data_IF_323194875788
#
_entry.id   IF_323194875788
#
_cell.length_a   1.000
_cell.length_b   1.000
_cell.length_c   1.000
_cell.angle_alpha   90.00
_cell.angle_beta   90.00
_cell.angle_gamma   90.00
#
_symmetry.space_group_name_H-M   'P 1'
#
loop_
_entity.id
_entity.type
_entity.pdbx_description
1 polymer ?
#
# COMPACT_ATOMS: atom_id res chain seq x y z
N UNK A 1 3.29 13.43 1.18
CA UNK A 1 4.06 11.83 0.89
C UNK A 1 2.93 11.14 1.34
N UNK A 2 1.54 11.18 0.81
CA UNK A 2 0.66 9.75 1.20
C UNK A 2 -0.48 10.06 0.13
N UNK A 3 -0.98 8.81 -0.27
CA UNK A 3 -2.42 8.82 -0.92
C UNK A 3 -3.63 7.94 0.56
N UNK A 4 -4.67 8.55 0.48
CA UNK A 4 -5.64 7.82 1.58
C UNK A 4 -7.10 7.70 1.31
N UNK A 5 -7.66 6.86 1.30
CA UNK A 5 -9.36 6.78 1.86
C UNK A 5 -9.78 6.85 2.93
N UNK A 6 -10.82 8.15 2.87
CA UNK A 6 -10.97 8.82 4.33
C UNK A 6 -12.46 8.32 4.53
N UNK A 7 -12.95 7.12 4.37
CA UNK A 7 -14.28 7.03 4.37
C UNK A 7 -15.44 7.46 3.72
N UNK A 8 -15.22 7.93 2.87
CA UNK A 8 -16.14 9.34 2.00
C UNK A 8 -15.57 9.66 0.48
N UNK A 9 -14.09 9.78 0.45
CA UNK A 9 -13.14 9.65 -0.76
C UNK A 9 -11.85 9.73 -0.89
N UNK A 10 -11.06 9.27 -2.42
CA UNK A 10 -10.16 9.16 -1.75
C UNK A 10 -9.45 10.56 -1.73
N UNK A 11 -8.31 10.64 -1.31
CA UNK A 11 -7.46 12.07 -1.64
C UNK A 11 -5.77 11.85 -2.06
N UNK A 12 -5.53 12.30 -3.10
CA UNK A 12 -4.32 12.05 -3.59
C UNK A 12 -3.25 13.34 -3.37
N UNK A 13 -2.40 13.10 -2.38
CA UNK A 13 -1.23 14.56 -2.56
C UNK A 13 -0.10 14.68 -3.73
N UNK A 14 0.41 15.66 -3.97
CA UNK A 14 1.06 15.82 -4.75
C UNK A 14 2.62 15.23 -4.53
N UNK A 15 2.82 14.86 -3.29
CA UNK A 15 4.00 14.41 -2.67
C UNK A 15 5.27 15.45 -3.00
N UNK A 16 6.35 15.00 -2.43
CA UNK A 16 7.28 16.43 -2.71
C UNK A 16 8.54 16.42 -3.76
N UNK A 17 7.84 15.73 -5.01
CA UNK A 17 9.30 15.67 -5.69
C UNK A 17 10.40 15.15 -5.25
N UNK A 18 10.78 14.29 -4.26
CA UNK A 18 11.82 13.69 -4.16
C UNK A 18 11.71 12.24 -4.05
N UNK A 19 10.73 11.93 -2.92
CA UNK A 19 10.41 10.82 -2.62
C UNK A 19 9.36 10.31 -2.86
N UNK A 20 8.34 11.02 -3.46
CA UNK A 20 6.91 10.73 -4.53
C UNK A 20 6.81 12.00 -5.18
N UNK A 21 6.22 11.65 -6.55
CA UNK A 21 5.35 12.44 -7.51
C UNK A 21 4.02 12.22 -6.66
N UNK A 22 3.14 13.17 -8.18
CA UNK A 22 1.72 12.91 -7.38
C UNK A 22 1.17 11.88 -7.49
N UNK A 23 0.46 10.81 -6.34
CA UNK A 23 0.20 9.32 -6.08
C UNK A 23 -0.85 8.89 -6.97
N UNK A 24 -1.40 10.21 -7.52
CA UNK A 24 -2.99 9.71 -8.92
C UNK A 24 -1.83 9.08 -10.02
N UNK A 25 -0.72 9.14 -10.04
CA UNK A 25 0.35 8.72 -11.15
C UNK A 25 0.33 7.42 -11.43
N UNK A 26 0.11 6.36 -10.04
CA UNK A 26 0.01 5.29 -10.48
C UNK A 26 -1.27 4.65 -9.81
N UNK A 27 -1.52 3.51 -11.07
CA UNK A 27 -2.80 2.66 -11.17
C UNK A 27 -2.72 1.77 -10.27
N UNK A 28 -1.98 0.94 -9.39
CA UNK A 28 -1.93 0.35 -7.89
C UNK A 28 -2.14 1.34 -7.22
N UNK A 29 -1.68 2.22 -6.98
CA UNK A 29 -2.14 3.19 -5.95
C UNK A 29 -3.16 3.90 -6.16
N UNK A 30 -4.10 4.01 -7.01
CA UNK A 30 -5.64 3.85 -7.42
C UNK A 30 -6.42 2.67 -6.66
N UNK A 31 -5.94 1.69 -7.10
CA UNK A 31 -6.59 0.83 -7.12
C UNK A 31 -6.80 0.45 -5.25
N UNK A 32 -5.72 0.82 -4.63
CA UNK A 32 -5.65 0.54 -3.38
C UNK A 32 -6.23 1.00 -2.69
N UNK A 33 -6.23 2.37 -3.20
CA UNK A 33 -7.23 3.40 -2.17
C UNK A 33 -8.88 3.31 -2.36
N UNK A 34 -9.10 2.75 -3.74
CA UNK A 34 -10.50 2.36 -3.61
C UNK A 34 -11.18 1.21 -3.02
N UNK A 35 -10.24 0.11 -3.40
CA UNK A 35 -9.61 -1.45 -2.21
C UNK A 35 -10.23 -0.89 -0.75
N UNK A 36 -10.08 -0.27 -0.47
CA UNK A 36 -10.02 0.45 1.73
C UNK A 36 -11.94 0.80 1.18
N UNK A 37 -12.00 1.89 0.41
CA UNK A 37 -13.78 1.92 0.54
C UNK A 37 -14.60 0.63 0.35
N UNK A 38 -14.34 -0.10 -0.76
CA UNK A 38 -14.93 -1.76 -0.78
C UNK A 38 -14.53 -2.89 0.60
N UNK A 39 -13.72 -2.56 1.41
CA UNK A 39 -13.22 -3.30 2.75
C UNK A 39 -14.36 -2.57 3.35
N UNK A 40 -14.07 -1.37 3.72
CA UNK A 40 -15.17 -0.82 4.64
C UNK A 40 -16.41 -1.18 4.32
N UNK A 41 -17.27 -1.20 3.33
CA UNK A 41 -18.81 -1.94 2.72
C UNK A 41 -18.73 -2.91 2.91
N UNK A 42 -17.73 -4.20 3.08
CA UNK A 42 -17.79 -5.80 2.90
C UNK A 42 -16.71 -6.10 4.52
N UNK A 43 -16.43 -6.52 4.34
CA UNK A 43 -15.40 -7.13 5.43
C UNK A 43 -15.61 -6.20 6.99
N UNK A 44 -15.49 -5.36 6.59
CA UNK A 44 -14.97 -3.72 7.73
C UNK A 44 -13.98 -4.07 8.45
N UNK A 45 -12.85 -4.69 7.84
CA UNK A 45 -11.32 -4.87 8.64
C UNK A 45 -11.06 -3.93 9.50
N UNK A 46 -10.60 -4.01 10.87
CA UNK A 46 -10.18 -3.09 11.72
C UNK A 46 -9.10 -2.86 11.34
N UNK A 47 -8.73 -1.22 11.30
CA UNK A 47 -7.21 -0.89 11.05
C UNK A 47 -6.45 -1.05 12.14
N UNK A 48 -6.11 -2.46 12.44
CA UNK A 48 -4.99 -2.52 13.51
C UNK A 48 -4.81 -4.05 13.39
N UNK A 49 -3.50 -4.04 13.82
CA UNK A 49 -2.81 -5.71 13.94
C UNK A 49 -2.97 -6.23 12.95
N UNK A 50 -3.02 -7.70 12.99
CA UNK A 50 -3.23 -8.58 11.97
C UNK A 50 -5.01 -8.36 10.65
N UNK A 51 -5.43 -7.78 11.40
CA UNK A 51 -6.77 -7.14 10.82
C UNK A 51 -6.63 -5.99 9.88
N UNK A 52 -5.71 -5.03 10.23
CA UNK A 52 -5.62 -3.95 9.64
C UNK A 52 -4.17 -4.31 8.40
N UNK A 53 -3.46 -5.47 8.56
CA UNK A 53 -2.71 -5.84 8.24
C UNK A 53 -2.75 -6.59 6.70
N UNK A 54 -4.53 -7.64 6.65
CA UNK A 54 -5.15 -8.21 5.92
C UNK A 54 -5.78 -6.94 5.11
N UNK A 55 -6.30 -6.01 6.01
CA UNK A 55 -6.89 -4.27 5.17
C UNK A 55 -5.97 -4.34 3.99
N UNK A 56 -4.86 -3.88 4.37
CA UNK A 56 -3.66 -3.27 3.31
C UNK A 56 -3.22 -4.55 2.27
N UNK A 57 -2.99 -5.51 3.19
CA UNK A 57 -2.58 -6.70 1.79
C UNK A 57 -3.50 -7.14 1.22
N UNK A 58 -4.92 -7.16 1.10
CA UNK A 58 -6.12 -7.16 0.19
C UNK A 58 -6.37 -5.97 -0.92
N UNK A 59 -5.95 -4.14 -0.20
CA UNK A 59 -5.66 -2.81 -1.12
C UNK A 59 -4.46 -3.35 -2.38
N UNK A 60 -3.48 -3.81 -1.79
CA UNK A 60 -2.28 -4.24 -2.81
C UNK A 60 -2.82 -5.12 -3.46
N UNK A 61 -3.24 -6.25 -3.45
CA UNK A 61 -3.54 -7.53 -4.52
C UNK A 61 -4.55 -6.89 -5.75
N UNK A 62 -5.55 -6.10 -5.09
CA UNK A 62 -6.63 -5.71 -5.72
C UNK A 62 -5.70 -4.50 -6.95
N UNK A 63 -5.36 -3.32 -6.15
CA UNK A 63 -4.58 -2.67 -6.66
C UNK A 63 -3.47 -3.08 -7.73
N UNK A 64 -2.80 -4.23 -7.43
CA UNK A 64 -2.00 -4.81 -8.45
C UNK A 64 -2.42 -5.45 -9.43
N UNK A 65 -3.65 -5.90 -9.05
CA UNK A 65 -4.26 -6.77 -10.03
C UNK A 65 -5.21 -5.69 -11.41
N UNK A 66 -5.93 -4.60 -10.74
CA UNK A 66 -5.84 -3.59 -11.79
C UNK A 66 -4.91 -3.23 -12.79
N UNK A 67 -3.80 -3.06 -12.37
CA UNK A 67 -2.42 -2.44 -12.69
C UNK A 67 -1.88 -3.57 -13.92
N UNK A 68 -2.24 -5.01 -13.73
CA UNK A 68 -1.78 -5.81 -14.44
C UNK A 68 -0.23 -5.63 -14.90
N UNK A 69 0.15 -5.07 -14.10
CA UNK A 69 2.15 -5.42 -14.27
C UNK A 69 2.74 -5.29 -13.69
N UNK A 70 3.69 -6.68 -13.26
CA UNK A 70 4.29 -6.77 -12.30
C UNK A 70 4.27 -6.85 -10.82
N UNK A 71 4.98 -7.13 -9.77
CA UNK A 71 4.48 -7.19 -8.81
C UNK A 71 4.69 -5.68 -7.13
N UNK A 72 5.33 -4.90 -8.24
CA UNK A 72 5.71 -4.00 -7.20
C UNK A 72 4.41 -3.00 -6.82
N UNK A 73 4.36 -2.33 -6.32
CA UNK A 73 3.39 -1.20 -5.38
C UNK A 73 3.45 0.55 -5.12
N UNK A 74 2.86 1.41 -6.22
CA UNK A 74 3.59 2.74 -6.17
C UNK A 74 4.93 2.84 -7.45
N UNK A 75 5.31 1.69 -7.83
CA UNK A 75 7.02 2.37 -8.68
C UNK A 75 6.62 3.03 -9.29
N UNK A 76 5.38 3.61 -10.08
CA UNK A 76 5.35 4.92 -10.95
C UNK A 76 5.24 6.23 -10.14
N UNK A 77 5.45 5.92 -8.96
CA UNK A 77 5.11 7.48 -8.26
C UNK A 77 6.06 7.24 -7.39
N UNK A 78 7.03 6.21 -6.85
CA UNK A 78 7.98 6.53 -5.95
C UNK A 78 9.23 6.87 -6.47
N UNK A 79 10.46 7.40 -5.65
CA UNK A 79 11.34 8.00 -5.85
C UNK A 79 11.62 8.38 -7.22
N UNK A 80 11.55 8.94 -8.04
CA UNK A 80 11.76 9.27 -9.27
C UNK A 80 12.67 9.97 -10.12
N UNK A 81 13.83 9.75 -9.34
CA UNK A 81 15.14 9.76 -9.72
C UNK A 81 16.16 8.42 -9.18
N UNK A 82 15.26 7.03 -9.07
CA UNK A 82 15.85 6.30 -8.29
C UNK A 82 15.44 4.72 -9.59
N UNK A 83 15.85 4.43 -10.44
CA UNK A 83 14.88 3.55 -11.24
C UNK A 83 15.09 2.23 -10.17
N UNK A 84 14.05 1.41 -11.26
CA UNK A 84 14.04 0.02 -10.56
C UNK A 84 13.43 -0.64 -9.20
N UNK A 85 12.78 0.52 -8.67
CA UNK A 85 12.66 0.62 -7.14
C UNK A 85 10.87 0.71 -6.93
N UNK A 86 10.65 0.48 -5.34
CA UNK A 86 8.57 0.82 -5.52
C UNK A 86 9.10 1.08 -3.76
N UNK A 87 7.42 1.23 -3.38
CA UNK A 87 7.45 1.45 -1.83
C UNK A 87 7.05 -0.25 -1.19
N UNK A 88 6.55 -1.20 -2.12
CA UNK A 88 6.68 -2.51 -1.92
C UNK A 88 6.54 -3.36 -2.73
N UNK A 89 7.08 -4.67 -2.78
CA UNK A 89 6.70 -5.94 -3.56
C UNK A 89 5.97 -7.13 -2.58
N UNK A 90 5.22 -7.67 -3.82
CA UNK A 90 4.17 -8.65 -3.34
C UNK A 90 5.47 -10.09 -3.82
N UNK A 91 5.90 -9.91 -4.87
CA UNK A 91 6.82 -10.85 -5.30
C UNK A 91 7.93 -11.42 -4.07
N UNK A 92 8.52 -10.26 -3.31
CA UNK A 92 9.85 -10.36 -2.10
C UNK A 92 9.66 -9.31 -1.73
N UNK A 93 9.06 -9.73 -0.69
CA UNK A 93 8.41 -8.19 0.36
C UNK A 93 10.02 -8.39 0.84
N UNK A 94 10.65 -8.57 1.31
CA UNK A 94 11.88 -8.45 1.95
C UNK A 94 12.75 -7.56 1.63
N UNK A 95 12.71 -7.17 0.37
CA UNK A 95 13.37 -6.26 -0.54
C UNK A 95 13.16 -4.86 -0.06
N UNK A 96 11.53 -4.64 0.66
CA UNK A 96 11.18 -3.16 1.42
C UNK A 96 11.27 -3.31 3.08
N UNK A 97 11.81 -4.40 3.83
CA UNK A 97 11.39 -4.75 4.97
C UNK A 97 10.08 -5.09 5.45
N UNK A 98 9.11 -5.52 4.42
CA UNK A 98 8.39 -6.24 5.10
C UNK A 98 8.60 -8.07 5.63
N UNK A 99 7.90 -8.53 6.18
CA UNK A 99 8.44 -10.10 6.17
C UNK A 99 7.30 -10.81 5.20
N UNK A 100 8.17 -11.59 4.69
CA UNK A 100 7.24 -12.60 3.76
C UNK A 100 6.93 -13.92 4.70
N UNK A 101 7.19 -14.35 5.74
CA UNK A 101 6.49 -15.30 6.69
C UNK A 101 6.14 -15.26 7.74
N UNK A 102 5.03 -15.35 8.55
CA UNK A 102 4.52 -15.10 9.91
C UNK A 102 5.29 -15.32 10.77
N UNK A 103 6.72 -16.06 11.11
CA UNK A 103 7.08 -16.09 12.35
C UNK A 103 8.36 -14.83 12.66
N UNK A 104 8.51 -14.14 11.55
CA UNK A 104 8.89 -12.47 11.12
C UNK A 104 7.84 -11.54 11.54
N UNK A 105 6.75 -11.80 11.71
CA UNK A 105 5.65 -10.36 11.43
C UNK A 105 6.15 -9.96 12.71
N UNK A 106 5.67 -8.69 12.42
CA UNK A 106 5.89 -7.16 13.67
C UNK A 106 5.11 -7.26 14.42
N UNK A 107 5.06 -6.86 15.95
CA UNK A 107 4.55 -7.23 16.85
C UNK A 107 4.23 -5.88 18.01
N UNK A 108 5.11 -4.84 17.33
CA UNK A 108 5.40 -4.03 18.28
C UNK A 108 4.06 -2.59 17.34
N UNK A 109 4.02 -1.54 18.66
CA UNK A 109 3.33 -0.66 18.88
C UNK A 109 2.87 -0.13 17.49
N UNK A 110 3.60 0.06 16.97
CA UNK A 110 3.62 1.00 15.67
C UNK A 110 2.87 0.75 13.97
N UNK A 111 2.73 1.98 13.75
CA UNK A 111 1.70 1.49 12.51
C UNK A 111 0.66 0.74 12.76
N UNK A 112 -0.22 1.10 13.67
CA UNK A 112 -1.44 0.72 14.32
C UNK A 112 -0.92 -0.94 14.29
N UNK A 113 0.30 -1.45 14.92
CA UNK A 113 0.56 -2.67 14.92
C UNK A 113 1.05 -3.82 14.15
N UNK A 114 1.78 -2.36 13.09
CA UNK A 114 2.31 -3.01 11.98
C UNK A 114 1.40 -3.33 10.53
N UNK A 115 0.21 -2.38 10.34
CA UNK A 115 -0.53 -2.94 9.49
C UNK A 115 0.21 -2.61 7.66
N UNK A 116 1.27 -1.84 7.49
CA UNK A 116 1.84 -2.01 6.44
C UNK A 116 3.06 -2.34 6.36
N UNK A 117 3.24 -3.28 7.65
CA UNK A 117 4.82 -3.90 7.77
C UNK A 117 4.38 -5.65 7.15
#
# INVERSE_FOLDING_TARGET
>A
NNAFWNGQQIVFRDGDGKTFIPFSGDLDVVGHELTHGATEHTANLEYENESGALNESISDIIGNAIKGKGWLIGEDVYTPNIPEDALRSLEDPTLYGQPDHYSNRYKGPSDNGGVHT
#
